data_IF_529116377413
#
_entry.id   IF_529116377413
#
_cell.length_a   1.000
_cell.length_b   1.000
_cell.length_c   1.000
_cell.angle_alpha   90.00
_cell.angle_beta   90.00
_cell.angle_gamma   90.00
#
_symmetry.space_group_name_H-M   'P 1'
#
loop_
_entity.id
_entity.type
_entity.pdbx_description
1 polymer ?
#
# COMPACT_ATOMS: atom_id res chain seq x y z
N UNK A 1 -8.06 -0.86 30.17
CA UNK A 1 -8.75 -0.99 28.38
C UNK A 1 -7.68 -0.46 27.25
N UNK A 2 -7.10 0.70 27.98
CA UNK A 2 -6.53 1.66 26.82
C UNK A 2 -4.85 1.43 26.33
N UNK A 3 -4.04 0.60 27.17
CA UNK A 3 -3.05 -0.01 27.39
C UNK A 3 -3.40 -0.73 26.09
N UNK A 4 -4.05 -2.13 25.93
CA UNK A 4 -4.30 -2.96 25.16
C UNK A 4 -4.17 -2.64 23.41
N UNK A 5 -5.09 -1.46 23.48
CA UNK A 5 -5.77 -0.69 22.18
C UNK A 5 -4.40 -0.16 21.09
N UNK A 6 -3.52 0.82 22.44
CA UNK A 6 -2.39 1.13 21.78
C UNK A 6 -1.00 0.20 21.07
N UNK A 7 -0.97 -1.00 21.95
CA UNK A 7 -0.61 -1.68 22.01
C UNK A 7 -0.70 -2.44 20.53
N UNK A 8 -2.01 -2.58 20.25
CA UNK A 8 -2.33 -3.46 18.98
C UNK A 8 -2.38 -2.56 17.82
N UNK A 9 -3.02 -0.87 18.28
CA UNK A 9 -2.62 -0.12 17.39
C UNK A 9 -0.75 0.27 16.85
N UNK A 10 0.10 -0.10 17.78
CA UNK A 10 1.06 0.01 17.32
C UNK A 10 2.08 -1.63 16.65
N UNK A 11 0.99 -2.25 17.70
CA UNK A 11 2.01 -3.51 16.07
C UNK A 11 1.16 -3.24 15.29
N UNK A 12 0.06 -2.74 14.41
CA UNK A 12 -0.94 -2.86 13.20
C UNK A 12 0.09 -1.87 12.52
N UNK A 13 0.84 -0.80 13.18
CA UNK A 13 1.37 0.54 12.63
C UNK A 13 3.10 -0.24 12.07
N UNK A 14 3.48 -1.00 12.92
CA UNK A 14 5.17 -1.73 13.01
C UNK A 14 4.70 -2.39 12.00
N UNK A 15 3.29 -3.61 11.54
CA UNK A 15 3.16 -4.43 11.00
C UNK A 15 2.92 -3.86 9.02
N UNK A 16 2.51 -2.31 9.26
CA UNK A 16 2.29 -1.76 7.97
C UNK A 16 4.02 -1.72 7.28
N UNK A 17 5.08 -1.50 7.99
CA UNK A 17 6.58 -1.15 7.27
C UNK A 17 6.55 0.36 7.13
N UNK A 18 7.45 0.42 6.04
CA UNK A 18 7.80 1.71 5.21
C UNK A 18 6.06 2.52 4.48
N UNK A 19 6.35 3.09 4.11
CA UNK A 19 5.09 3.50 3.13
C UNK A 19 5.97 3.85 1.86
N UNK A 20 5.75 3.27 0.51
CA UNK A 20 6.22 3.18 -0.43
C UNK A 20 5.26 4.09 -1.79
N UNK A 21 6.03 4.97 -2.62
CA UNK A 21 5.14 6.32 -3.27
C UNK A 21 4.17 5.10 -4.22
N UNK A 22 3.26 5.00 -4.43
CA UNK A 22 2.30 4.66 -5.34
C UNK A 22 2.01 5.94 -6.47
N UNK A 23 2.32 5.08 -7.61
CA UNK A 23 2.52 6.29 -8.87
C UNK A 23 3.37 7.10 -9.09
N UNK A 24 3.62 8.09 -9.92
CA UNK A 24 4.31 9.29 -9.63
C UNK A 24 4.34 10.39 -8.80
N UNK A 25 5.24 11.36 -9.20
CA UNK A 25 5.53 12.58 -7.61
C UNK A 25 4.75 13.20 -7.82
N UNK A 26 3.32 13.56 -8.69
CA UNK A 26 2.28 14.22 -8.95
C UNK A 26 1.04 13.46 -7.90
N UNK A 27 0.88 11.95 -7.92
CA UNK A 27 -0.03 11.32 -7.92
C UNK A 27 -0.55 11.50 -6.06
N UNK A 28 0.35 11.63 -5.04
CA UNK A 28 0.43 12.12 -3.52
C UNK A 28 -0.52 10.93 -2.97
N UNK A 29 0.13 9.81 -3.82
CA UNK A 29 -0.39 8.20 -3.20
C UNK A 29 0.65 7.37 -2.38
N UNK A 30 0.30 6.90 -1.15
CA UNK A 30 1.19 6.04 -0.95
C UNK A 30 0.88 4.69 -0.62
N UNK A 31 1.72 3.28 -0.29
CA UNK A 31 1.08 2.03 -0.05
C UNK A 31 2.00 1.73 1.11
N UNK A 32 1.31 1.07 1.48
CA UNK A 32 2.04 -0.02 2.96
C UNK A 32 2.91 -0.45 2.48
N UNK A 33 4.33 -0.74 2.43
CA UNK A 33 4.72 -2.29 2.25
C UNK A 33 4.48 -3.62 2.47
N UNK A 34 4.20 -3.64 3.62
CA UNK A 34 2.93 -4.86 3.77
C UNK A 34 2.32 -5.30 3.00
N UNK A 35 1.21 -3.96 2.68
CA UNK A 35 0.12 -4.36 1.91
C UNK A 35 0.53 -4.29 0.15
N UNK A 36 1.77 -4.10 -0.17
CA UNK A 36 2.11 -3.85 -1.68
C UNK A 36 3.35 -5.77 -1.73
N UNK A 37 3.74 -6.08 -0.62
CA UNK A 37 4.20 -7.51 -0.60
C UNK A 37 3.43 -8.20 -0.26
N UNK A 38 1.89 -8.31 -0.10
CA UNK A 38 0.60 -9.29 0.48
C UNK A 38 0.48 -9.29 -1.07
N UNK A 39 -0.36 -7.97 -1.59
CA UNK A 39 -0.47 -8.50 -3.12
C UNK A 39 0.38 -8.94 -4.04
N UNK A 40 2.00 -8.72 -3.96
CA UNK A 40 2.51 -9.13 -4.95
C UNK A 40 2.77 -11.06 -4.41
N UNK A 41 3.01 -11.21 -3.65
CA UNK A 41 2.67 -12.59 -3.21
C UNK A 41 1.48 -13.00 -3.55
N UNK A 42 0.22 -12.74 -3.34
CA UNK A 42 -0.44 -13.23 -3.73
C UNK A 42 -0.54 -13.24 -5.65
N UNK A 43 -0.67 -12.66 -6.07
CA UNK A 43 -0.16 -12.68 -7.56
C UNK A 43 0.74 -13.45 -8.41
N UNK A 44 1.61 -13.72 -7.78
CA UNK A 44 2.76 -14.54 -7.98
C UNK A 44 2.62 -16.48 -7.56
N UNK A 45 1.52 -16.58 -6.33
CA UNK A 45 1.12 -18.08 -5.95
C UNK A 45 0.62 -18.82 -6.94
N UNK A 46 0.25 -18.35 -8.62
CA UNK A 46 0.18 -18.80 -9.43
C UNK A 46 1.14 -19.00 -10.34
N UNK A 47 2.57 -18.86 -10.44
CA UNK A 47 3.51 -19.00 -11.46
C UNK A 47 4.45 -20.38 -11.04
N UNK A 48 4.18 -20.91 -11.90
CA UNK A 48 4.65 -23.05 -11.92
C UNK A 48 6.12 -22.98 -11.46
N UNK A 49 6.27 -23.58 -10.56
CA UNK A 49 7.70 -23.84 -10.49
C UNK A 49 8.78 -23.21 -9.83
N UNK A 50 8.03 -21.94 -8.66
CA UNK A 50 8.49 -21.19 -8.15
C UNK A 50 8.24 -20.91 -6.97
N UNK A 51 8.79 -21.10 -5.91
CA UNK A 51 8.16 -20.28 -4.51
C UNK A 51 8.97 -19.29 -4.23
N UNK A 52 7.93 -17.73 -3.81
CA UNK A 52 8.64 -17.03 -3.47
C UNK A 52 8.80 -16.74 -1.73
N UNK A 53 10.19 -16.41 -1.61
CA UNK A 53 11.23 -16.49 -0.41
C UNK A 53 10.81 -14.50 0.09
N UNK A 54 12.20 -14.41 0.71
CA UNK A 54 11.73 -12.87 1.06
C UNK A 54 11.57 -11.80 -0.04
N UNK A 55 10.88 -10.78 0.11
CA UNK A 55 10.65 -9.83 -0.68
C UNK A 55 10.41 -8.39 -0.06
N UNK A 56 11.57 -7.65 -0.69
CA UNK A 56 11.52 -5.64 -0.53
C UNK A 56 10.94 -4.73 -1.48
N UNK A 57 10.40 -3.83 -1.22
CA UNK A 57 9.55 -2.38 -2.00
C UNK A 57 10.85 -1.76 -2.05
N UNK A 58 11.97 -1.30 -2.43
CA UNK A 58 13.27 -0.07 -2.64
C UNK A 58 13.30 1.02 -3.29
N UNK A 59 13.94 2.12 -3.04
CA UNK A 59 14.03 2.83 -3.81
C UNK A 59 15.17 2.24 -5.16
N UNK A 60 15.14 2.16 -6.62
CA UNK A 60 15.88 1.79 -7.42
C UNK A 60 16.91 3.05 -7.52
N UNK A 61 16.68 4.50 -7.44
CA UNK A 61 17.50 5.90 -7.54
C UNK A 61 17.14 6.27 -6.31
N UNK A 62 17.94 5.97 -4.66
CA UNK A 62 17.87 6.72 -3.64
C UNK A 62 18.85 7.41 -3.83
N UNK A 63 19.69 8.70 -4.57
CA UNK A 63 19.98 9.91 -4.76
C UNK A 63 19.45 10.55 -5.57
N UNK A 64 18.26 9.95 -6.39
CA UNK A 64 17.53 11.08 -7.29
C UNK A 64 16.34 11.71 -6.51
N UNK A 65 16.27 13.14 -6.63
CA UNK A 65 15.78 14.21 -6.32
C UNK A 65 14.00 14.08 -7.28
N UNK A 66 13.10 13.46 -6.71
CA UNK A 66 11.98 13.89 -6.74
C UNK A 66 11.02 13.96 -6.26
N UNK A 67 10.35 15.85 -6.17
CA UNK A 67 9.82 16.51 -5.44
C UNK A 67 8.16 15.65 -5.25
N UNK A 68 7.57 15.48 -4.39
CA UNK A 68 6.34 15.00 -3.96
C UNK A 68 5.30 16.50 -4.16
N UNK A 69 4.74 16.11 -4.90
CA UNK A 69 3.24 17.09 -4.64
C UNK A 69 2.45 17.45 -3.64
N UNK A 70 2.37 16.47 -2.82
CA UNK A 70 1.70 17.06 -1.06
C UNK A 70 2.88 16.71 -0.64
N UNK A 71 2.62 17.28 0.85
CA UNK A 71 3.54 16.40 1.84
C UNK A 71 3.55 15.16 1.87
N UNK A 72 4.67 14.87 2.44
CA UNK A 72 5.09 13.31 2.62
C UNK A 72 4.58 12.78 3.45
N UNK A 73 3.75 11.83 4.30
CA UNK A 73 3.48 11.14 5.34
C UNK A 73 4.67 10.62 6.56
N UNK A 74 4.48 10.10 7.82
CA UNK A 74 5.99 10.00 8.48
C UNK A 74 6.16 8.74 8.03
N UNK A 75 7.72 8.37 7.94
CA UNK A 75 8.11 7.12 7.32
C UNK A 75 7.91 6.79 5.79
N UNK A 76 7.10 7.31 4.82
CA UNK A 76 7.16 7.56 4.18
C UNK A 76 8.76 7.84 3.09
N UNK A 77 8.82 6.79 2.09
CA UNK A 77 10.19 6.63 1.33
C UNK A 77 9.49 8.07 0.10
N UNK A 78 11.09 9.01 -0.20
CA UNK A 78 10.69 9.81 -1.33
C UNK A 78 10.09 9.33 -2.64
N UNK A 79 9.18 9.88 -3.27
CA UNK A 79 8.72 9.67 -4.73
C UNK A 79 10.19 9.28 -5.24
N UNK A 80 10.00 8.07 -6.76
CA UNK A 80 11.15 7.68 -7.04
C UNK A 80 10.81 6.40 -7.73
N UNK A 81 11.90 6.14 -8.88
CA UNK A 81 11.33 4.82 -9.32
C UNK A 81 11.64 3.65 -8.68
N UNK A 82 10.99 2.25 -8.42
CA UNK A 82 11.13 1.12 -7.10
C UNK A 82 11.26 0.23 -7.75
N UNK A 83 12.11 -0.48 -7.03
CA UNK A 83 13.43 -1.41 -7.34
C UNK A 83 12.37 -3.01 -6.15
N UNK A 84 11.72 -3.98 -6.96
CA UNK A 84 11.63 -4.98 -6.04
C UNK A 84 12.43 -6.61 -6.19
N UNK A 85 13.42 -6.18 -4.58
CA UNK A 85 13.84 -6.97 -4.20
C UNK A 85 13.47 -8.70 -3.56
N UNK A 86 13.51 -9.19 -4.20
CA UNK A 86 12.87 -11.22 -3.78
C UNK A 86 13.71 -12.09 -3.91
N UNK A 87 13.86 -13.21 -3.09
CA UNK A 87 14.51 -14.23 -3.04
C UNK A 87 13.32 -15.22 -3.22
N UNK A 88 13.95 -16.22 -4.51
CA UNK A 88 12.75 -17.70 -4.56
C UNK A 88 13.58 -18.51 -4.71
N UNK A 89 12.97 -19.84 -4.40
CA UNK A 89 13.22 -21.57 -4.39
C UNK A 89 12.51 -21.87 -5.67
N UNK A 90 13.45 -22.61 -6.97
CA UNK A 90 12.35 -22.73 -8.06
C UNK A 90 13.16 -24.19 -8.16
N UNK A 91 11.71 -24.66 -8.92
CA UNK A 91 12.01 -26.51 -9.63
C UNK A 91 13.03 -26.93 -10.59
N UNK A 92 13.82 -27.94 -10.32
CA UNK A 92 14.83 -28.31 -11.19
C UNK A 92 14.19 -28.47 -12.63
N UNK A 93 13.00 -29.12 -12.54
CA UNK A 93 12.57 -29.42 -13.83
C UNK A 93 12.71 -28.08 -15.34
N UNK A 94 13.03 -27.02 -15.50
CA UNK A 94 13.49 -26.11 -16.18
C UNK A 94 14.75 -25.23 -15.93
N UNK A 95 15.85 -24.68 -16.47
CA UNK A 95 16.26 -24.14 -17.02
C UNK A 95 15.71 -22.50 -15.62
N UNK A 96 16.46 -22.36 -14.53
CA UNK A 96 16.42 -21.51 -13.41
C UNK A 96 16.51 -19.80 -14.20
N UNK A 97 17.00 -19.50 -15.11
CA UNK A 97 16.69 -18.21 -15.70
C UNK A 97 15.34 -17.78 -16.64
N UNK A 98 14.83 -19.23 -17.13
CA UNK A 98 13.49 -18.92 -17.39
C UNK A 98 12.63 -18.89 -16.54
N UNK A 99 12.55 -19.57 -15.42
CA UNK A 99 11.67 -19.16 -13.81
C UNK A 99 11.47 -18.19 -13.16
N UNK A 100 12.77 -17.76 -13.70
CA UNK A 100 13.40 -16.45 -12.64
C UNK A 100 12.70 -15.48 -13.95
N UNK A 101 12.89 -15.36 -14.88
CA UNK A 101 11.91 -14.57 -16.08
C UNK A 101 10.33 -14.57 -16.14
N UNK A 102 10.04 -15.85 -15.70
CA UNK A 102 8.38 -15.65 -15.52
C UNK A 102 8.42 -15.05 -14.27
N UNK A 103 8.87 -15.26 -13.39
CA UNK A 103 8.08 -14.66 -11.89
C UNK A 103 8.55 -12.94 -12.06
N UNK A 104 9.54 -12.37 -13.01
CA UNK A 104 9.51 -11.28 -12.97
C UNK A 104 9.10 -10.61 -13.67
N UNK A 105 8.31 -11.52 -14.89
CA UNK A 105 6.99 -11.17 -15.62
C UNK A 105 6.14 -10.76 -14.35
N UNK A 106 5.69 -11.77 -13.90
CA UNK A 106 4.66 -11.70 -13.26
C UNK A 106 4.65 -10.75 -11.64
N UNK A 107 6.03 -10.70 -11.31
CA UNK A 107 5.84 -9.37 -10.40
C UNK A 107 6.10 -8.38 -11.06
N UNK A 108 6.32 -7.71 -12.23
CA UNK A 108 6.66 -6.92 -12.73
C UNK A 108 4.77 -6.15 -13.20
N UNK A 109 4.36 -6.92 -13.93
CA UNK A 109 2.63 -7.25 -14.39
C UNK A 109 1.98 -6.86 -12.73
N UNK A 110 1.93 -7.15 -11.88
CA UNK A 110 1.81 -7.41 -10.58
C UNK A 110 1.42 -5.76 -9.87
N UNK A 111 2.73 -5.27 -10.33
CA UNK A 111 3.28 -4.02 -10.02
C UNK A 111 2.59 -2.95 -10.42
N UNK A 112 2.49 -3.29 -11.95
CA UNK A 112 1.94 -2.06 -13.08
C UNK A 112 0.87 -1.75 -12.81
N UNK A 113 0.23 -3.22 -12.73
CA UNK A 113 -1.05 -3.57 -13.72
C UNK A 113 -2.06 -3.49 -12.38
N UNK A 114 -2.10 -4.17 -11.36
CA UNK A 114 -2.95 -4.14 -9.87
C UNK A 114 -2.50 -3.14 -8.98
N UNK A 115 -1.11 -2.36 -8.81
CA UNK A 115 -1.32 -2.15 -7.90
C UNK A 115 -0.82 -0.31 -8.55
N UNK A 116 -0.08 -0.32 -9.57
CA UNK A 116 0.27 0.80 -10.13
C UNK A 116 1.36 1.57 -9.71
N UNK A 117 2.32 0.57 -8.94
CA UNK A 117 3.68 0.98 -8.61
C UNK A 117 4.65 1.31 -10.19
N UNK A 118 5.16 2.32 -10.03
CA UNK A 118 6.51 2.90 -10.68
C UNK A 118 7.58 2.01 -10.56
N UNK A 119 8.41 0.47 -10.72
CA UNK A 119 9.32 -0.31 -10.73
C UNK A 119 10.06 -0.08 -12.11
N UNK A 120 11.37 0.32 -11.71
CA UNK A 120 12.30 0.77 -12.70
C UNK A 120 12.99 -1.50 -13.09
N UNK A 121 12.86 -2.04 -11.45
CA UNK A 121 14.12 -3.09 -11.66
C UNK A 121 13.03 -3.91 -10.56
N UNK A 122 13.49 -5.31 -11.07
CA UNK A 122 12.92 -6.34 -9.73
C UNK A 122 14.74 -7.54 -10.09
N UNK A 123 14.93 -7.08 -9.13
CA UNK A 123 15.93 -8.54 -8.58
C UNK A 123 15.39 -9.55 -7.67
N UNK A 124 16.19 -10.82 -8.88
CA UNK A 124 15.63 -12.29 -8.27
C UNK A 124 16.83 -13.10 -7.17
N UNK A 125 17.17 -13.42 -6.73
CA UNK A 125 17.66 -14.24 -6.18
C UNK A 125 17.29 -15.45 -5.47
N UNK A 126 18.02 -16.29 -6.75
CA UNK A 126 17.75 -17.92 -5.93
C UNK A 126 18.49 -18.23 -5.18
N UNK A 127 17.83 -18.56 -4.09
CA UNK A 127 18.35 -19.08 -2.62
C UNK A 127 17.80 -20.59 -2.60
N UNK A 128 17.17 -21.85 -2.89
CA UNK A 128 16.99 -23.02 -3.17
C UNK A 128 16.57 -23.61 -4.62
N UNK A 129 16.91 -25.01 -4.87
CA UNK A 129 15.57 -25.52 -5.50
C UNK A 129 14.36 -26.32 -4.75
N UNK A 130 13.48 -26.68 -5.00
CA UNK A 130 12.88 -27.57 -5.25
C UNK A 130 12.58 -28.98 -4.83
N UNK A 131 12.91 -29.83 -4.28
CA UNK A 131 12.53 -31.00 -4.28
C UNK A 131 11.44 -31.29 -4.64
N UNK A 132 11.41 -32.48 -5.03
CA UNK A 132 10.26 -33.08 -5.81
C UNK A 132 8.77 -33.18 -4.74
N UNK A 133 9.32 -33.66 -3.52
CA UNK A 133 8.61 -34.30 -2.03
C UNK A 133 8.70 -33.05 -1.04
N UNK A 134 7.88 -32.36 -1.14
CA UNK A 134 7.56 -31.25 -0.42
C UNK A 134 6.27 -30.60 -0.47
N UNK A 135 5.33 -31.29 -0.27
CA UNK A 135 3.11 -30.73 -0.27
C UNK A 135 3.83 -30.31 1.47
N UNK A 136 3.23 -28.64 0.63
CA UNK A 136 3.35 -28.02 2.07
C UNK A 136 2.65 -28.30 2.85
N UNK A 137 3.06 -28.44 4.07
CA UNK A 137 1.81 -27.77 5.31
C UNK A 137 1.27 -26.82 5.50
N UNK A 138 -0.13 -26.50 5.44
CA UNK A 138 -0.83 -25.63 5.90
C UNK A 138 -0.21 -24.58 6.90
N UNK A 139 -0.04 -23.72 6.58
CA UNK A 139 0.57 -22.69 7.99
C UNK A 139 -1.55 -22.45 8.33
N UNK A 140 -1.82 -22.66 9.48
CA UNK A 140 -3.06 -22.19 10.25
C UNK A 140 -3.08 -20.47 10.47
N UNK A 141 -4.35 -20.33 9.23
CA UNK A 141 -4.65 -19.07 8.93
C UNK A 141 -5.55 -18.61 10.53
N UNK A 142 -5.51 -17.87 11.45
CA UNK A 142 -6.21 -17.08 12.33
C UNK A 142 -6.55 -15.77 11.25
N UNK A 143 -7.56 -16.15 10.73
CA UNK A 143 -8.49 -14.88 10.48
C UNK A 143 -9.12 -14.15 12.03
N UNK A 144 -8.92 -13.54 12.65
CA UNK A 144 -10.09 -12.95 13.25
C UNK A 144 -9.92 -11.57 12.94
N UNK A 145 -11.02 -11.35 12.39
CA UNK A 145 -12.06 -9.99 12.41
C UNK A 145 -12.40 -9.13 13.24
N UNK A 146 -12.19 -8.38 13.93
CA UNK A 146 -12.27 -7.39 15.16
C UNK A 146 -13.51 -5.91 14.37
N UNK A 147 -14.81 -6.56 14.25
CA UNK A 147 -15.42 -4.94 13.90
C UNK A 147 -15.61 -4.56 15.42
N UNK A 148 -14.33 -2.89 14.71
CA UNK A 148 -14.80 -2.09 16.15
C UNK A 148 -15.79 -1.56 15.54
N UNK A 149 -17.20 -1.57 16.03
CA UNK A 149 -18.40 -0.78 15.96
C UNK A 149 -18.43 1.15 17.06
N UNK A 150 -17.60 1.74 16.44
CA UNK A 150 -17.84 3.43 17.12
C UNK A 150 -17.37 4.33 16.70
N UNK A 151 -17.44 5.07 16.08
CA UNK A 151 -18.25 6.42 16.35
C UNK A 151 -18.79 7.52 15.38
N UNK A 152 -20.00 7.32 15.16
CA UNK A 152 -20.76 8.57 13.76
C UNK A 152 -20.24 9.44 14.73
N UNK A 153 -19.43 10.46 14.71
CA UNK A 153 -20.18 11.75 14.92
C UNK A 153 -20.97 12.43 14.02
N UNK A 154 -22.10 12.54 14.63
CA UNK A 154 -23.43 13.58 13.89
C UNK A 154 -22.43 14.63 13.99
N UNK A 155 -21.70 15.52 13.05
CA UNK A 155 -21.42 17.35 13.03
C UNK A 155 -20.98 16.97 11.19
N UNK A 156 -21.09 17.87 10.64
CA UNK A 156 -21.05 18.82 9.68
C UNK A 156 -19.58 19.30 9.66
N UNK A 157 -18.62 17.94 10.36
CA UNK A 157 -17.12 18.51 9.96
C UNK A 157 -16.51 18.14 8.42
N UNK A 158 -15.79 18.28 8.16
CA UNK A 158 -14.78 18.58 7.42
C UNK A 158 -13.76 16.86 6.94
N UNK A 159 -13.67 16.45 8.61
CA UNK A 159 -13.37 14.91 8.91
C UNK A 159 -14.32 14.38 8.12
N UNK A 160 -15.52 14.57 8.59
CA UNK A 160 -16.81 13.79 7.93
C UNK A 160 -17.23 13.91 6.72
N UNK A 161 -16.94 14.96 6.07
CA UNK A 161 -17.22 15.33 4.44
C UNK A 161 -16.18 14.55 3.80
N UNK A 162 -15.05 14.57 4.18
CA UNK A 162 -13.50 13.61 3.52
C UNK A 162 -13.75 12.10 3.99
N UNK A 163 -13.98 11.85 4.84
CA UNK A 163 -14.36 10.64 5.09
C UNK A 163 -15.25 9.91 4.15
N UNK A 164 -17.26 10.24 3.83
CA UNK A 164 -17.80 10.28 2.94
C UNK A 164 -17.52 10.42 1.91
N UNK A 165 -16.46 11.03 1.23
CA UNK A 165 -15.94 11.22 -0.15
C UNK A 165 -15.52 10.29 -0.46
N UNK A 166 -14.55 10.10 0.21
CA UNK A 166 -13.79 8.92 0.47
C UNK A 166 -14.10 7.14 0.03
N UNK A 167 -15.24 7.14 1.15
CA UNK A 167 -15.81 5.91 1.06
C UNK A 167 -16.95 5.89 -0.61
N UNK A 168 -17.30 6.88 -0.67
CA UNK A 168 -18.05 6.71 -2.17
C UNK A 168 -17.41 6.17 -3.13
N UNK A 169 -16.30 6.22 -3.15
CA UNK A 169 -15.57 5.88 -4.14
C UNK A 169 -15.43 4.81 -4.43
N UNK A 170 -15.89 4.13 -5.72
CA UNK A 170 -15.93 2.44 -5.93
C UNK A 170 -14.48 2.14 -6.26
N UNK A 171 -14.20 0.99 -4.99
CA UNK A 171 -13.02 -0.28 -4.94
C UNK A 171 -12.43 0.41 -3.86
N UNK A 172 -12.91 1.58 -2.57
CA UNK A 172 -12.33 1.62 -1.44
C UNK A 172 -13.30 0.50 -0.35
N UNK A 173 -12.60 -0.16 0.54
CA UNK A 173 -13.39 -1.40 1.32
C UNK A 173 -13.75 -0.55 2.03
N UNK A 174 -12.64 0.03 2.84
CA UNK A 174 -12.93 0.83 4.45
C UNK A 174 -11.49 1.64 4.55
N UNK A 175 -12.09 2.59 5.61
CA UNK A 175 -10.92 3.43 6.10
C UNK A 175 -10.39 2.62 7.34
N UNK A 176 -9.16 2.81 7.26
CA UNK A 176 -8.26 2.11 8.77
C UNK A 176 -7.45 2.78 9.84
N UNK A 177 -7.00 4.07 9.82
CA UNK A 177 -6.70 4.72 11.03
C UNK A 177 -5.80 4.29 11.67
N UNK A 178 -4.91 3.41 11.17
CA UNK A 178 -3.82 2.87 11.93
C UNK A 178 -2.79 3.67 11.81
N UNK A 179 -2.16 4.50 11.16
CA UNK A 179 -1.11 6.02 11.76
C UNK A 179 -1.31 7.30 12.23
N UNK A 180 -2.36 7.44 12.52
CA UNK A 180 -3.26 8.46 12.97
C UNK A 180 -3.18 8.55 14.80
N UNK A 181 -2.56 7.94 15.46
CA UNK A 181 -2.12 7.81 16.89
C UNK A 181 -3.10 8.14 17.49
N UNK A 182 -4.63 7.97 17.06
CA UNK A 182 -6.13 7.94 17.98
C UNK A 182 -6.67 6.86 16.61
N UNK A 183 -6.72 6.33 16.45
CA UNK A 183 -7.68 5.18 15.43
C UNK A 183 -8.07 6.29 14.41
N UNK A 184 -7.64 7.49 14.29
CA UNK A 184 -8.44 8.44 12.97
C UNK A 184 -7.76 8.01 11.85
N UNK A 185 -9.06 8.27 10.51
CA UNK A 185 -8.58 7.32 9.36
C UNK A 185 -8.46 9.36 8.26
N UNK A 186 -8.82 9.97 8.92
CA UNK A 186 -8.64 11.10 8.32
C UNK A 186 -7.66 12.25 9.52
N UNK A 187 -7.10 12.87 8.55
CA UNK A 187 -6.14 14.18 9.89
C UNK A 187 -6.26 15.08 8.69
N UNK A 188 -6.73 16.44 9.29
CA UNK A 188 -6.64 17.84 8.74
C UNK A 188 -5.89 18.52 9.37
N UNK A 189 -4.62 18.31 8.82
CA UNK A 189 -3.56 19.78 9.35
C UNK A 189 -3.11 21.33 8.46
N UNK A 190 -2.61 22.16 9.00
CA UNK A 190 -2.10 23.28 8.40
C UNK A 190 -0.74 22.48 8.43
N UNK A 191 -0.09 23.41 7.11
CA UNK A 191 1.22 23.38 6.77
C UNK A 191 2.07 23.86 7.34
N UNK A 192 2.68 23.66 7.85
CA UNK A 192 4.00 25.02 7.98
C UNK A 192 4.84 25.61 6.65
N UNK A 193 4.87 26.63 7.08
CA UNK A 193 5.49 27.14 5.33
C UNK A 193 6.99 26.73 5.05
N UNK A 194 6.84 26.54 3.73
CA UNK A 194 7.82 25.88 3.58
C UNK A 194 7.58 25.40 1.11
N UNK A 195 6.21 25.62 0.78
CA UNK A 195 6.11 25.52 -0.67
C UNK A 195 5.23 26.64 -1.15
N UNK A 196 5.24 27.50 -1.84
CA UNK A 196 4.40 28.51 -1.77
C UNK A 196 3.50 28.90 -2.89
N UNK A 197 3.39 27.17 -3.30
CA UNK A 197 2.42 26.87 -4.88
C UNK A 197 1.60 25.67 -3.99
N UNK A 198 1.39 25.50 -2.75
CA UNK A 198 0.30 24.45 -2.28
C UNK A 198 -0.77 25.46 -1.39
N UNK A 199 -1.97 24.79 -1.16
CA UNK A 199 -2.80 25.13 -0.21
C UNK A 199 -2.52 24.78 1.24
N UNK A 200 -2.76 25.68 2.24
CA UNK A 200 -2.19 25.73 4.04
C UNK A 200 -2.67 24.63 4.39
N UNK A 201 -3.85 24.20 4.10
CA UNK A 201 -4.64 23.25 4.17
C UNK A 201 -4.19 21.59 3.88
N UNK A 202 -4.06 20.61 4.61
CA UNK A 202 -3.41 19.56 4.10
C UNK A 202 -4.72 18.20 4.53
N UNK A 203 -5.14 17.36 3.68
CA UNK A 203 -5.97 15.94 4.25
C UNK A 203 -4.79 15.13 4.27
N UNK A 204 -4.67 13.92 5.11
CA UNK A 204 -4.30 12.90 5.05
C UNK A 204 -5.17 11.71 5.55
N UNK A 205 -5.43 11.08 4.69
CA UNK A 205 -6.42 9.60 4.64
C UNK A 205 -5.94 8.46 4.65
N UNK A 206 -6.34 7.42 5.20
CA UNK A 206 -5.98 5.84 5.14
C UNK A 206 -7.22 5.03 5.14
N UNK A 207 -6.74 4.34 4.28
CA UNK A 207 -8.13 2.89 3.61
C UNK A 207 -7.17 1.66 3.25
N UNK A 208 -8.20 1.15 3.12
CA UNK A 208 -8.18 -0.41 2.71
C UNK A 208 -8.67 -0.28 1.16
N UNK A 209 -8.29 -0.63 0.17
CA UNK A 209 -8.80 -0.79 -1.50
C UNK A 209 -9.24 -2.31 -1.69
N UNK A 210 -10.09 -2.72 -2.32
CA UNK A 210 -10.54 -3.80 -2.89
C UNK A 210 -9.54 -4.07 -4.61
N UNK A 211 -9.41 -5.83 -4.08
CA UNK A 211 -8.59 -5.63 -5.30
C UNK A 211 -9.19 -6.00 -6.84
N UNK A 212 -10.33 -5.72 -7.23
CA UNK A 212 -11.07 -5.68 -8.53
C UNK A 212 -10.53 -4.33 -9.46
N UNK A 213 -10.06 -2.96 -8.52
CA UNK A 213 -9.51 -2.29 -9.62
C UNK A 213 -8.23 -2.17 -9.03
N UNK A 214 -7.23 -1.12 -9.77
CA UNK A 214 -5.61 -0.96 -9.81
C UNK A 214 -5.92 0.16 -8.90
N UNK A 215 -4.95 -0.53 -8.43
CA UNK A 215 -4.76 0.44 -6.47
C UNK A 215 -4.70 1.94 -6.38
N UNK A 216 -3.71 2.58 -7.29
CA UNK A 216 -3.46 3.87 -7.92
C UNK A 216 -4.81 4.26 -8.17
N UNK A 217 -5.36 4.29 -9.07
CA UNK A 217 -6.80 4.29 -9.83
C UNK A 217 -7.40 4.71 -8.94
N UNK A 218 -7.64 3.42 -8.16
CA UNK A 218 -9.06 3.98 -6.65
C UNK A 218 -8.43 5.02 -5.61
N UNK A 219 -6.65 5.28 -5.64
CA UNK A 219 -6.40 5.98 -5.26
C UNK A 219 -6.41 7.70 -5.36
N UNK A 220 -6.09 7.88 -6.81
CA UNK A 220 -6.18 9.12 -7.50
C UNK A 220 -7.97 9.22 -7.75
N UNK A 221 -8.83 8.25 -7.82
CA UNK A 221 -10.70 8.65 -7.89
C UNK A 221 -10.68 9.63 -6.33
N UNK A 222 -9.80 8.84 -4.98
CA UNK A 222 -10.07 8.84 -4.12
C UNK A 222 -9.74 10.66 -3.50
N UNK A 223 -8.40 10.82 -4.31
CA UNK A 223 -7.79 12.40 -3.68
C UNK A 223 -8.62 13.03 -4.69
N UNK A 224 -9.07 13.16 -5.73
CA UNK A 224 -9.85 13.67 -6.43
C UNK A 224 -11.20 13.91 -5.78
N UNK A 225 -12.49 12.91 -5.40
CA UNK A 225 -13.49 12.87 -4.75
C UNK A 225 -13.03 13.74 -3.25
N UNK A 226 -12.30 13.35 -2.49
CA UNK A 226 -11.92 14.20 -1.38
C UNK A 226 -11.42 15.76 -1.17
N UNK A 227 -10.55 16.06 -2.68
CA UNK A 227 -10.43 17.80 -2.49
C UNK A 227 -11.77 18.40 -3.06
N UNK A 228 -12.66 17.41 -3.98
CA UNK A 228 -14.00 18.06 -4.24
C UNK A 228 -14.79 18.49 -3.50
N UNK A 229 -14.55 17.85 -1.89
CA UNK A 229 -15.45 17.58 -1.01
C UNK A 229 -15.34 18.86 0.04
N UNK A 230 -13.94 19.34 -0.36
CA UNK A 230 -14.23 20.46 0.69
C UNK A 230 -13.85 21.92 0.11
N UNK A 231 -14.45 22.75 0.96
CA UNK A 231 -14.45 23.86 -0.08
C UNK A 231 -13.39 25.03 -0.12
N UNK A 232 -12.14 24.61 0.08
CA UNK A 232 -10.48 25.40 0.15
C UNK A 232 -9.64 24.47 -0.56
N UNK A 233 -10.11 23.72 -1.41
CA UNK A 233 -9.12 22.74 -2.59
C UNK A 233 -8.02 22.28 -1.70
N UNK A 234 -7.92 21.76 -0.64
CA UNK A 234 -6.92 21.24 0.11
C UNK A 234 -5.86 20.20 -0.37
N UNK A 235 -4.96 20.38 -0.26
CA UNK A 235 -3.69 19.18 -1.07
C UNK A 235 -4.35 17.80 -0.04
N UNK A 236 -4.44 16.70 -1.02
CA UNK A 236 -4.56 15.24 -0.28
C UNK A 236 -3.52 14.19 -0.58
N UNK A 237 -3.40 13.79 0.71
CA UNK A 237 -2.14 12.48 0.38
C UNK A 237 -3.00 11.20 0.99
N UNK A 238 -3.41 10.29 0.14
CA UNK A 238 -3.85 8.66 0.43
C UNK A 238 -2.86 7.77 0.27
N UNK A 239 -3.22 7.09 1.77
CA UNK A 239 -2.16 6.59 2.12
C UNK A 239 -3.33 4.66 2.23
N UNK A 240 -2.61 3.86 0.99
CA UNK A 240 -3.31 2.67 1.07
C UNK A 240 -2.50 1.46 2.12
N UNK A 241 -2.92 1.35 2.92
CA UNK A 241 -2.97 0.18 4.11
C UNK A 241 -3.21 -1.30 4.12
N UNK A 242 -4.01 -1.56 3.04
CA UNK A 242 -4.20 -2.85 3.08
C UNK A 242 -4.84 -2.89 1.58
N UNK A 243 -4.48 -3.91 1.16
CA UNK A 243 -5.21 -4.91 -0.42
C UNK A 243 -6.35 -5.89 -0.34
N UNK A 244 -7.46 -5.94 -0.20
CA UNK A 244 -8.27 -6.83 0.16
C UNK A 244 -8.91 -7.80 -1.08
N UNK A 245 -8.28 -8.88 -1.18
CA UNK A 245 -8.46 -9.67 -2.23
C UNK A 245 -9.70 -10.34 -2.06
N UNK A 246 -10.79 -10.49 -2.91
CA UNK A 246 -11.92 -11.71 -2.33
C UNK A 246 -10.97 -12.88 -2.34
N UNK A 247 -11.72 -13.49 -1.15
CA UNK A 247 -10.82 -15.07 -0.77
C UNK A 247 -10.80 -15.96 -1.86
N UNK A 248 -10.00 -16.37 -2.10
CA UNK A 248 -9.82 -17.71 -3.21
C UNK A 248 -10.29 -19.33 -2.67
#
# INVERSE_FOLDING_TARGET
>A
MSADRWTQAVRHQLGLGRLVPLGGPRDGCWLAESAGRSALRQAVQSVPGVRLGNLRIELADPEGSYESAVPAPPSALPPGPLRIVAECAAAPDEPLPTAASRLRAALNGAASDRLGLTVAEVDLRVTALLDDSAQAQPASGDAQADVADGEQAKGDTDEGRAARAALSVPGVARLTGSLGGLGRAVHIGERSEGAATLPRRHVRIELAVSGGRRVLDVARDVRTAVTGALADDPSVAVLVTAVQWPFW
#
